data_IF_182649707584
#
_entry.id   IF_182649707584
#
_cell.length_a   1.000
_cell.length_b   1.000
_cell.length_c   1.000
_cell.angle_alpha   90.00
_cell.angle_beta   90.00
_cell.angle_gamma   90.00
#
_symmetry.space_group_name_H-M   'P 1'
#
loop_
_entity.id
_entity.type
_entity.pdbx_description
1 polymer ?
#
# COMPACT_ATOMS: atom_id res chain seq x y z
N UNK A 1 -8.62 -5.25 -21.56
CA UNK A 1 -8.88 -6.48 -21.91
C UNK A 1 -7.65 -6.75 -22.99
N UNK A 2 -6.61 -7.53 -22.61
CA UNK A 2 -5.22 -8.03 -23.80
C UNK A 2 -5.83 -9.33 -23.84
N UNK A 3 -6.02 -9.47 -25.42
CA UNK A 3 -5.92 -10.48 -25.90
C UNK A 3 -5.52 -11.69 -25.32
N UNK A 4 -6.05 -12.76 -25.10
CA UNK A 4 -4.93 -13.85 -24.97
C UNK A 4 -3.86 -14.47 -25.30
N UNK A 5 -2.62 -13.79 -25.00
CA UNK A 5 -1.14 -14.20 -25.56
C UNK A 5 -1.41 -16.06 -25.85
N UNK A 6 -1.18 -16.28 -26.82
CA UNK A 6 -0.89 -17.97 -26.67
C UNK A 6 0.10 -18.49 -25.61
N UNK A 7 -0.03 -18.95 -24.94
CA UNK A 7 0.72 -19.56 -23.96
C UNK A 7 2.06 -19.98 -24.27
N UNK A 8 2.37 -20.50 -25.20
CA UNK A 8 3.74 -20.94 -25.50
C UNK A 8 4.71 -19.28 -26.24
N UNK A 9 3.49 -18.25 -26.47
CA UNK A 9 4.23 -16.86 -27.07
C UNK A 9 4.80 -16.23 -25.20
N UNK A 10 3.88 -16.53 -24.80
CA UNK A 10 4.05 -15.66 -22.80
C UNK A 10 5.50 -15.96 -22.32
N UNK A 11 5.69 -17.23 -22.64
CA UNK A 11 6.24 -18.16 -21.91
C UNK A 11 7.96 -17.83 -22.76
N UNK A 12 8.00 -17.44 -24.30
CA UNK A 12 8.97 -17.18 -24.63
C UNK A 12 8.97 -15.62 -24.25
N UNK A 13 8.49 -14.69 -24.20
CA UNK A 13 8.68 -13.26 -23.52
C UNK A 13 9.44 -13.43 -22.41
N UNK A 14 8.53 -14.29 -21.59
CA UNK A 14 8.97 -14.29 -19.89
C UNK A 14 10.45 -14.57 -20.12
N UNK A 15 10.90 -15.97 -21.25
CA UNK A 15 12.23 -16.61 -21.22
C UNK A 15 13.19 -15.73 -21.76
N UNK A 16 12.83 -14.50 -22.55
CA UNK A 16 13.88 -13.86 -23.00
C UNK A 16 13.65 -12.48 -22.43
N UNK A 17 12.81 -11.99 -21.30
CA UNK A 17 13.00 -11.46 -20.53
C UNK A 17 13.54 -11.58 -19.58
N UNK A 18 13.18 -12.40 -18.62
CA UNK A 18 14.32 -12.85 -17.17
C UNK A 18 15.94 -13.53 -17.48
N UNK A 19 15.94 -14.00 -18.96
CA UNK A 19 17.54 -13.55 -19.57
C UNK A 19 18.48 -12.81 -19.52
N UNK A 20 17.69 -12.02 -20.06
CA UNK A 20 18.24 -10.52 -20.07
C UNK A 20 18.36 -9.75 -18.41
N UNK A 21 17.45 -10.16 -17.26
CA UNK A 21 17.47 -9.28 -16.49
C UNK A 21 18.30 -9.90 -15.36
N UNK A 22 18.44 -11.53 -15.89
CA UNK A 22 19.46 -11.96 -14.43
C UNK A 22 21.25 -12.60 -15.44
N UNK A 23 20.97 -11.94 -16.83
CA UNK A 23 22.05 -12.60 -17.51
C UNK A 23 22.35 -14.28 -17.25
N UNK A 24 21.29 -14.53 -17.51
CA UNK A 24 21.28 -16.12 -17.74
C UNK A 24 21.10 -16.75 -20.09
N UNK A 25 21.12 -18.09 -19.73
CA UNK A 25 20.61 -18.64 -21.10
C UNK A 25 19.24 -18.93 -20.47
N UNK A 26 18.85 -18.60 -21.63
CA UNK A 26 16.42 -18.99 -21.92
C UNK A 26 16.24 -19.92 -21.23
N UNK A 27 17.31 -20.93 -21.74
CA UNK A 27 17.04 -22.35 -21.63
C UNK A 27 17.11 -22.78 -20.32
N UNK A 28 17.43 -22.29 -19.52
CA UNK A 28 17.53 -22.23 -17.56
C UNK A 28 16.19 -21.83 -17.31
N UNK A 29 15.03 -21.03 -17.84
CA UNK A 29 14.03 -20.94 -17.29
C UNK A 29 12.86 -21.86 -17.86
N UNK A 30 12.36 -22.39 -17.14
CA UNK A 30 11.61 -23.61 -17.12
C UNK A 30 10.33 -23.83 -17.21
N UNK A 31 9.51 -22.80 -16.48
CA UNK A 31 8.51 -22.54 -16.10
C UNK A 31 8.21 -21.24 -15.73
N UNK A 32 6.67 -21.00 -16.04
CA UNK A 32 6.46 -19.61 -15.94
C UNK A 32 4.53 -19.71 -14.89
N UNK A 33 4.11 -19.60 -14.06
CA UNK A 33 2.68 -19.96 -13.28
C UNK A 33 2.20 -18.63 -13.25
N UNK A 34 1.13 -17.95 -13.73
CA UNK A 34 0.55 -16.88 -13.06
C UNK A 34 -0.05 -16.94 -11.58
N UNK A 35 0.11 -15.94 -11.03
CA UNK A 35 -1.18 -15.74 -9.66
C UNK A 35 -2.48 -15.53 -10.52
N UNK A 36 -3.24 -16.21 -9.98
CA UNK A 36 -4.41 -15.70 -10.16
C UNK A 36 -4.86 -14.16 -9.45
N UNK A 37 -5.06 -13.96 -8.51
CA UNK A 37 -4.87 -12.39 -8.05
C UNK A 37 -4.24 -10.63 -8.37
N UNK A 38 -4.62 -10.18 -8.87
CA UNK A 38 -4.00 -9.15 -9.39
C UNK A 38 -5.17 -8.21 -10.39
N UNK A 39 -5.18 -7.06 -10.17
CA UNK A 39 -6.47 -6.42 -10.77
C UNK A 39 -5.66 -5.23 -11.77
N UNK A 40 -4.31 -4.98 -11.80
CA UNK A 40 -3.66 -4.38 -12.32
C UNK A 40 -2.41 -4.53 -13.49
N UNK A 41 -1.96 -5.46 -12.80
CA UNK A 41 -0.46 -6.23 -13.30
C UNK A 41 -0.97 -7.77 -13.14
N UNK A 42 -0.30 -8.30 -14.89
CA UNK A 42 -0.23 -10.28 -14.82
C UNK A 42 1.47 -10.46 -13.89
N UNK A 43 1.08 -11.15 -13.24
CA UNK A 43 2.38 -11.43 -11.97
C UNK A 43 2.59 -13.12 -11.89
N UNK A 44 3.59 -13.13 -12.19
CA UNK A 44 4.55 -14.90 -12.87
C UNK A 44 5.71 -15.43 -11.83
N UNK A 45 5.03 -16.30 -11.00
CA UNK A 45 6.18 -17.07 -10.90
C UNK A 45 6.72 -17.77 -11.75
N UNK A 46 8.64 -17.50 -11.52
CA UNK A 46 9.20 -18.11 -12.82
C UNK A 46 9.94 -19.02 -12.14
N UNK A 47 10.23 -20.39 -12.86
CA UNK A 47 11.14 -21.34 -12.25
C UNK A 47 12.49 -21.34 -12.96
N UNK A 48 13.61 -21.30 -12.57
CA UNK A 48 14.67 -21.14 -13.30
C UNK A 48 16.04 -22.07 -12.75
N UNK A 49 16.88 -22.72 -13.09
CA UNK A 49 17.99 -23.41 -12.90
C UNK A 49 19.05 -22.59 -12.82
N UNK A 50 19.68 -21.84 -11.80
CA UNK A 50 21.23 -21.32 -11.78
C UNK A 50 21.96 -22.56 -12.30
N UNK A 51 23.71 -22.19 -11.97
CA UNK A 51 24.54 -22.93 -12.08
C UNK A 51 24.38 -24.02 -11.19
N UNK A 52 24.01 -23.84 -9.99
CA UNK A 52 24.28 -24.50 -8.90
C UNK A 52 23.24 -25.75 -8.52
N UNK A 53 22.72 -25.89 -9.84
CA UNK A 53 21.36 -27.05 -10.31
C UNK A 53 20.09 -26.97 -9.31
N UNK A 54 19.64 -26.31 -8.61
CA UNK A 54 18.79 -26.04 -7.59
C UNK A 54 17.77 -25.15 -8.02
N UNK A 55 16.50 -25.40 -8.38
CA UNK A 55 15.18 -24.74 -8.60
C UNK A 55 15.13 -23.58 -8.02
N UNK A 56 15.16 -22.69 -8.45
CA UNK A 56 15.04 -21.38 -8.00
C UNK A 56 14.00 -20.36 -7.79
N UNK A 57 13.42 -19.59 -7.83
CA UNK A 57 12.17 -18.81 -8.28
C UNK A 57 12.10 -17.29 -8.44
N UNK A 58 11.82 -16.47 -8.90
CA UNK A 58 11.73 -14.99 -9.76
C UNK A 58 10.18 -14.88 -10.02
N UNK A 59 9.72 -13.35 -9.59
CA UNK A 59 8.64 -12.86 -9.85
C UNK A 59 8.35 -11.95 -11.35
N UNK A 60 8.02 -11.99 -12.46
CA UNK A 60 7.58 -11.19 -13.42
C UNK A 60 6.67 -10.53 -13.74
N UNK A 61 6.33 -9.21 -13.33
CA UNK A 61 5.11 -8.48 -12.97
C UNK A 61 5.15 -7.64 -14.24
N UNK A 62 4.00 -7.71 -15.12
CA UNK A 62 4.18 -6.71 -16.09
C UNK A 62 2.43 -6.00 -16.14
N UNK A 63 2.38 -4.63 -16.32
CA UNK A 63 1.46 -3.97 -16.09
C UNK A 63 0.28 -4.11 -17.20
N UNK A 64 -0.91 -3.66 -16.84
CA UNK A 64 -2.06 -4.00 -17.65
C UNK A 64 -2.03 -2.81 -18.69
N UNK A 65 -1.90 -1.77 -18.28
CA UNK A 65 -1.77 -0.12 -19.14
C UNK A 65 -0.71 0.18 -18.63
N UNK A 66 -0.32 1.00 -20.08
CA UNK A 66 0.95 1.83 -20.66
C UNK A 66 0.71 3.40 -20.58
N UNK A 67 -0.64 3.80 -20.24
CA UNK A 67 -1.08 5.12 -20.00
C UNK A 67 0.86 6.04 -18.99
N UNK A 68 0.24 6.97 -19.34
CA UNK A 68 1.31 8.46 -18.53
C UNK A 68 1.23 7.70 -16.74
N UNK A 69 0.35 7.32 -16.68
CA UNK A 69 0.29 7.42 -15.02
C UNK A 69 0.26 6.00 -14.79
N UNK A 70 0.27 4.75 -15.40
CA UNK A 70 0.43 3.85 -14.98
C UNK A 70 2.29 3.55 -15.02
N UNK A 71 2.91 4.13 -16.06
CA UNK A 71 4.15 4.15 -16.33
C UNK A 71 4.96 5.10 -15.19
N UNK A 72 4.57 5.91 -14.91
CA UNK A 72 5.15 6.66 -13.64
C UNK A 72 4.69 6.33 -12.25
N UNK A 73 3.80 5.21 -12.12
CA UNK A 73 3.57 4.97 -10.71
C UNK A 73 4.76 3.37 -10.64
N UNK A 74 4.93 2.74 -11.88
CA UNK A 74 5.69 1.81 -11.86
C UNK A 74 7.38 2.39 -11.70
N UNK A 75 7.51 3.34 -12.52
CA UNK A 75 9.46 4.01 -12.49
C UNK A 75 8.86 4.28 -10.86
N UNK A 76 7.83 4.92 -9.88
CA UNK A 76 8.30 5.40 -8.88
C UNK A 76 8.38 4.05 -8.08
N UNK A 77 7.85 3.03 -8.04
CA UNK A 77 7.83 1.66 -7.51
C UNK A 77 9.27 1.04 -7.51
N UNK A 78 9.87 1.15 -8.38
CA UNK A 78 10.91 0.58 -9.37
C UNK A 78 12.34 1.30 -8.53
N UNK A 79 12.08 2.47 -8.82
CA UNK A 79 13.02 3.36 -7.44
C UNK A 79 12.77 2.95 -6.35
N UNK A 80 12.12 3.00 -5.32
CA UNK A 80 11.52 1.95 -4.15
C UNK A 80 12.15 1.43 -3.99
N UNK A 81 12.36 0.19 -4.96
CA UNK A 81 12.49 -1.46 -4.82
C UNK A 81 13.84 -1.50 -4.84
N UNK A 82 14.75 -0.34 -5.80
CA UNK A 82 15.92 -0.28 -5.86
C UNK A 82 17.07 -0.13 -4.50
N UNK A 83 15.92 0.95 -3.65
CA UNK A 83 16.43 1.47 -2.22
C UNK A 83 15.92 0.05 -0.86
N UNK A 84 15.06 -0.69 -1.13
CA UNK A 84 14.28 -1.06 -0.09
C UNK A 84 14.47 -2.62 -0.34
N UNK A 85 15.11 -3.11 -1.61
CA UNK A 85 14.91 -3.82 -1.76
C UNK A 85 16.27 -5.10 -1.05
N UNK A 86 15.41 -6.47 -0.59
CA UNK A 86 16.68 -7.54 -0.09
C UNK A 86 16.51 -7.09 1.75
N UNK A 87 15.82 -6.23 2.12
CA UNK A 87 15.75 -5.99 3.54
C UNK A 87 14.11 -5.63 3.74
N UNK A 88 13.52 -4.60 3.16
CA UNK A 88 12.31 -4.51 3.64
C UNK A 88 10.97 -4.89 2.23
N UNK A 89 11.70 -4.74 0.94
CA UNK A 89 11.27 -5.51 -0.32
C UNK A 89 11.70 -6.38 -1.02
N UNK A 90 11.12 -7.09 -2.05
CA UNK A 90 12.43 -8.23 -2.70
C UNK A 90 13.08 -7.24 -3.21
N UNK A 91 14.10 -8.04 -3.70
CA UNK A 91 15.14 -7.24 -4.85
C UNK A 91 14.52 -7.40 -5.87
N UNK A 92 14.89 -5.92 -6.68
CA UNK A 92 14.66 -6.03 -8.14
C UNK A 92 15.81 -6.21 -8.40
N UNK A 93 15.46 -6.88 -10.21
CA UNK A 93 16.73 -7.28 -10.69
C UNK A 93 16.75 -6.40 -11.55
N UNK A 94 15.67 -6.09 -12.67
CA UNK A 94 15.27 -5.40 -13.88
C UNK A 94 14.14 -4.72 -13.73
N UNK A 95 13.68 -3.47 -14.14
CA UNK A 95 12.88 -2.48 -14.40
C UNK A 95 12.90 -1.88 -16.04
N UNK A 96 11.74 -2.31 -16.71
CA UNK A 96 11.70 -1.16 -18.10
C UNK A 96 9.96 -0.78 -18.63
N UNK A 97 10.60 0.03 -18.92
CA UNK A 97 9.28 0.73 -19.09
C UNK A 97 8.29 0.11 -20.50
N UNK A 98 9.25 -0.21 -21.57
CA UNK A 98 9.05 -1.12 -22.76
C UNK A 98 10.47 -2.18 -22.96
N UNK A 99 9.85 -3.15 -23.71
CA UNK A 99 11.04 -4.41 -24.15
C UNK A 99 10.57 -4.75 -25.23
N UNK A 100 11.21 -5.53 -25.84
CA UNK A 100 10.65 -6.41 -26.97
C UNK A 100 9.78 -7.56 -26.90
N UNK A 101 9.97 -7.80 -25.42
CA UNK A 101 8.91 -8.92 -25.05
C UNK A 101 7.25 -8.63 -24.41
N UNK A 102 7.93 -6.91 -23.70
CA UNK A 102 6.27 -6.90 -23.26
C UNK A 102 6.02 -4.77 -23.20
N UNK A 103 5.52 -4.44 -23.89
CA UNK A 103 5.18 -3.52 -24.31
C UNK A 103 4.58 -2.71 -23.68
N UNK A 104 4.11 -2.81 -22.00
CA UNK A 104 4.04 -2.54 -21.37
C UNK A 104 4.87 -2.32 -20.06
N UNK A 105 5.05 -1.66 -18.99
CA UNK A 105 6.30 -1.59 -17.72
C UNK A 105 5.78 -3.14 -17.22
N UNK A 106 7.34 -3.56 -17.28
CA UNK A 106 7.82 -4.74 -16.88
C UNK A 106 8.84 -4.35 -16.12
N UNK A 107 9.01 -5.81 -14.88
CA UNK A 107 9.55 -5.90 -13.91
C UNK A 107 10.10 -6.93 -13.29
N UNK A 108 11.39 -7.82 -12.71
CA UNK A 108 11.87 -8.80 -12.17
C UNK A 108 12.42 -8.81 -11.31
N UNK A 109 11.71 -9.56 -10.35
CA UNK A 109 12.16 -9.10 -8.73
C UNK A 109 12.43 -10.76 -7.98
N UNK A 110 12.73 -10.53 -6.91
CA UNK A 110 12.70 -11.61 -6.23
C UNK A 110 12.05 -12.46 -5.90
N UNK A 111 11.92 -13.49 -5.94
CA UNK A 111 10.49 -14.36 -5.38
C UNK A 111 10.60 -14.39 -3.70
N UNK A 112 9.85 -13.78 -2.89
CA UNK A 112 9.69 -13.91 -1.42
C UNK A 112 9.28 -15.34 -0.89
N UNK A 113 9.19 -16.24 -0.16
CA UNK A 113 8.81 -17.73 0.26
C UNK A 113 8.17 -16.92 1.40
N UNK A 114 6.98 -16.32 1.31
CA UNK A 114 6.09 -16.03 2.55
C UNK A 114 4.81 -16.39 2.11
N UNK A 115 3.91 -16.16 3.34
CA UNK A 115 2.51 -15.88 2.73
C UNK A 115 1.82 -15.02 3.75
N UNK A 116 0.66 -14.41 2.81
CA UNK A 116 0.25 -13.23 4.06
C UNK A 116 -0.74 -13.82 5.13
N UNK A 117 -1.12 -13.15 5.85
CA UNK A 117 -1.76 -13.62 6.78
C UNK A 117 -2.30 -12.26 7.78
N UNK A 118 -3.63 -12.40 8.26
CA UNK A 118 -4.13 -11.19 9.19
C UNK A 118 -3.34 -10.95 10.17
N UNK A 119 -3.43 -10.04 10.10
CA UNK A 119 -2.07 -9.06 11.60
C UNK A 119 -2.95 -9.44 12.90
N UNK A 120 -3.43 -9.16 12.79
CA UNK A 120 -4.39 -10.05 14.30
C UNK A 120 -4.22 -11.03 14.92
N UNK A 121 -3.52 -12.28 13.88
CA UNK A 121 -3.39 -13.07 14.12
C UNK A 121 -1.59 -13.47 14.22
N UNK A 122 -1.25 -12.49 13.96
CA UNK A 122 0.59 -12.64 14.06
C UNK A 122 0.95 -12.26 15.63
N UNK A 123 1.55 -13.45 15.66
CA UNK A 123 2.36 -12.89 17.43
C UNK A 123 3.14 -11.68 17.53
N UNK A 124 3.37 -11.28 18.95
CA UNK A 124 3.61 -10.17 19.06
C UNK A 124 5.03 -9.75 18.96
N UNK A 125 5.87 -10.87 18.98
CA UNK A 125 7.17 -11.20 18.53
C UNK A 125 7.28 -10.39 16.62
N UNK A 126 6.20 -11.34 16.10
CA UNK A 126 6.40 -11.14 14.32
C UNK A 126 5.62 -9.61 14.38
N UNK A 127 4.85 -8.90 14.99
CA UNK A 127 3.94 -7.45 15.00
C UNK A 127 5.74 -6.71 15.42
N UNK A 128 6.19 -7.36 15.90
CA UNK A 128 7.97 -6.16 16.83
C UNK A 128 8.78 -5.86 15.09
N UNK A 129 8.96 -7.26 14.51
CA UNK A 129 9.44 -7.11 13.23
C UNK A 129 9.13 -6.42 12.31
N UNK A 130 8.12 -6.42 12.16
CA UNK A 130 7.08 -5.83 11.29
C UNK A 130 7.23 -3.97 11.63
N UNK A 131 7.22 -4.23 12.55
CA UNK A 131 7.50 -2.25 13.64
C UNK A 131 8.86 -2.24 12.76
N UNK A 132 10.03 -3.04 13.47
CA UNK A 132 11.68 -2.66 12.26
C UNK A 132 11.15 -2.63 10.93
N UNK A 133 10.72 -3.23 10.57
CA UNK A 133 10.43 -3.20 9.19
C UNK A 133 10.14 -1.95 8.25
N UNK A 134 8.77 -1.77 9.00
CA UNK A 134 8.18 -0.11 8.40
C UNK A 134 9.07 1.02 9.23
N UNK A 135 9.86 0.76 10.14
CA UNK A 135 10.87 2.18 10.72
C UNK A 135 11.62 2.03 9.82
N UNK A 136 12.67 1.11 9.40
CA UNK A 136 13.56 0.86 8.32
C UNK A 136 13.23 1.87 7.02
N UNK A 137 12.00 1.73 6.48
CA UNK A 137 11.46 1.92 5.23
C UNK A 137 11.57 3.21 5.88
N UNK A 138 10.75 3.56 6.53
CA UNK A 138 10.53 4.93 6.89
C UNK A 138 12.02 6.01 6.81
N UNK A 139 13.13 5.53 7.01
CA UNK A 139 14.25 5.77 7.42
C UNK A 139 15.25 6.04 6.38
N UNK A 140 14.61 5.51 4.66
CA UNK A 140 15.46 5.70 3.73
C UNK A 140 15.45 6.87 3.39
N UNK A 141 16.96 7.23 2.03
CA UNK A 141 17.18 8.41 1.76
C UNK A 141 15.99 8.57 0.68
N UNK A 142 15.25 10.03 0.84
CA UNK A 142 14.09 10.18 -0.18
C UNK A 142 14.84 11.17 -1.60
N UNK A 143 16.00 11.47 -1.47
CA UNK A 143 15.69 12.83 -2.24
C UNK A 143 16.10 12.50 -3.82
N UNK A 144 16.00 11.07 -4.30
CA UNK A 144 15.57 10.55 -5.30
C UNK A 144 14.29 10.22 -5.31
N UNK A 145 13.59 9.94 -5.13
CA UNK A 145 12.23 9.64 -4.69
C UNK A 145 10.78 10.62 -5.32
N UNK A 146 11.77 12.03 -5.30
CA UNK A 146 11.49 13.34 -5.73
C UNK A 146 10.93 13.50 -6.54
N UNK A 147 9.70 13.66 -7.60
CA UNK A 147 9.69 13.88 -8.97
C UNK A 147 9.77 15.74 -9.00
N UNK A 148 9.56 16.40 -8.18
CA UNK A 148 9.67 17.49 -8.30
C UNK A 148 8.53 18.33 -8.38
N UNK A 149 7.14 17.49 -8.46
CA UNK A 149 5.86 18.24 -8.44
C UNK A 149 5.48 18.24 -7.08
N UNK A 150 5.21 18.90 -6.71
CA UNK A 150 4.06 19.40 -5.64
C UNK A 150 4.04 18.49 -4.29
N UNK A 151 5.78 18.04 -4.22
CA UNK A 151 5.60 17.63 -2.57
C UNK A 151 5.42 18.63 -1.51
N UNK A 152 4.92 18.07 -0.06
CA UNK A 152 4.35 18.64 0.69
C UNK A 152 5.58 19.05 1.30
N UNK A 153 6.12 20.28 1.71
CA UNK A 153 7.48 21.23 1.95
C UNK A 153 7.59 20.82 3.70
N UNK A 154 6.61 20.22 4.45
CA UNK A 154 6.90 19.98 5.96
C UNK A 154 5.20 18.83 6.02
N UNK A 155 5.11 18.65 7.46
CA UNK A 155 3.97 17.47 8.06
C UNK A 155 3.00 18.68 8.42
N UNK A 156 2.42 19.80 7.99
CA UNK A 156 1.47 20.68 8.41
C UNK A 156 1.13 20.65 6.92
N UNK A 157 2.04 20.74 6.03
CA UNK A 157 0.78 20.77 4.47
C UNK A 157 0.80 19.33 4.16
N UNK A 158 1.49 18.71 4.33
CA UNK A 158 1.29 17.02 4.20
C UNK A 158 -0.26 16.63 4.89
N UNK A 159 -0.40 17.08 6.03
CA UNK A 159 -1.93 16.25 6.72
C UNK A 159 -2.59 17.60 6.26
N UNK A 160 -2.27 18.69 6.07
CA UNK A 160 -3.78 19.64 5.35
C UNK A 160 -4.48 19.41 3.80
N UNK A 161 -2.56 18.64 2.93
CA UNK A 161 -3.49 17.77 1.78
C UNK A 161 -4.02 16.94 1.96
N UNK A 162 -3.39 15.56 2.83
CA UNK A 162 -4.29 14.44 2.99
C UNK A 162 -5.82 14.72 3.66
N UNK A 163 -6.13 15.55 4.41
CA UNK A 163 -7.48 16.20 4.91
C UNK A 163 -8.43 16.62 4.16
N UNK A 164 -7.84 17.71 2.82
CA UNK A 164 -8.77 18.28 2.17
C UNK A 164 -9.03 17.03 1.14
N UNK A 165 -8.29 16.36 0.51
CA UNK A 165 -7.85 15.30 -0.21
C UNK A 165 -9.29 13.90 0.02
N UNK A 166 -9.08 13.97 1.24
CA UNK A 166 -10.50 12.69 1.98
C UNK A 166 -11.95 13.63 1.96
N UNK A 167 -11.88 15.03 2.52
CA UNK A 167 -12.96 15.85 2.85
C UNK A 167 -13.40 15.92 1.48
N UNK A 168 -12.79 16.64 0.32
CA UNK A 168 -13.04 16.77 -1.13
C UNK A 168 -13.82 15.18 -1.92
N UNK A 169 -13.83 13.84 -1.11
CA UNK A 169 -14.36 12.76 -1.70
C UNK A 169 -15.54 12.70 -1.01
N UNK A 170 -16.44 13.57 -0.37
CA UNK A 170 -17.20 13.67 0.70
C UNK A 170 -18.42 14.02 -0.33
N UNK A 171 -17.90 15.15 -1.65
CA UNK A 171 -18.80 15.41 -2.63
C UNK A 171 -19.35 14.97 -3.24
N UNK A 172 -18.61 13.89 -3.75
CA UNK A 172 -19.42 12.86 -4.67
C UNK A 172 -20.62 11.98 -4.21
N UNK A 173 -20.36 11.46 -2.93
CA UNK A 173 -20.83 10.38 -2.09
C UNK A 173 -22.17 11.28 -1.66
N UNK A 174 -22.35 12.13 -2.17
CA UNK A 174 -23.76 13.00 -1.85
C UNK A 174 -25.28 12.11 -2.55
N UNK A 175 -24.89 11.33 -3.71
CA UNK A 175 -26.24 11.20 -4.04
C UNK A 175 -26.85 9.72 -3.72
N UNK A 176 -26.04 8.36 -3.93
CA UNK A 176 -26.59 7.52 -3.67
C UNK A 176 -26.36 6.45 -1.94
N UNK A 177 -25.98 7.30 -1.15
CA UNK A 177 -26.06 6.78 -0.06
C UNK A 177 -27.25 7.16 0.72
N UNK A 178 -27.59 6.47 1.74
CA UNK A 178 -28.98 7.56 2.60
C UNK A 178 -28.43 8.30 3.12
N UNK A 179 -29.07 9.24 3.22
CA UNK A 179 -29.25 10.52 4.46
C UNK A 179 -28.81 10.27 5.59
N UNK A 180 -29.05 9.62 6.07
CA UNK A 180 -28.48 9.34 7.88
C UNK A 180 -26.95 8.82 7.68
N UNK A 181 -26.43 8.51 6.49
CA UNK A 181 -24.97 7.82 6.34
C UNK A 181 -24.26 9.01 6.08
N UNK A 182 -24.65 9.62 5.28
CA UNK A 182 -24.55 10.88 4.50
C UNK A 182 -24.20 12.19 6.06
N UNK A 183 -25.21 11.87 6.61
CA UNK A 183 -24.99 12.69 8.06
C UNK A 183 -24.05 12.37 8.94
N UNK A 184 -23.70 11.11 9.18
CA UNK A 184 -22.81 10.65 9.86
C UNK A 184 -20.92 11.19 9.17
N UNK A 185 -20.86 11.09 8.03
CA UNK A 185 -19.39 11.53 7.41
C UNK A 185 -19.69 12.74 7.62
N UNK A 186 -20.68 13.75 6.96
CA UNK A 186 -20.79 15.13 7.26
C UNK A 186 -20.16 15.83 9.02
N UNK A 187 -20.69 14.70 10.15
CA UNK A 187 -20.55 15.22 11.32
C UNK A 187 -19.00 14.28 11.76
N UNK A 188 -18.70 13.61 11.03
CA UNK A 188 -17.00 12.77 11.42
C UNK A 188 -16.08 14.35 10.93
N UNK A 189 -16.21 14.42 9.45
CA UNK A 189 -15.33 15.30 8.64
C UNK A 189 -14.90 16.58 9.50
N UNK A 190 -16.46 17.12 9.85
CA UNK A 190 -16.59 18.08 11.01
C UNK A 190 -15.53 18.44 12.14
N UNK A 191 -15.93 17.22 13.01
CA UNK A 191 -15.05 16.93 14.28
C UNK A 191 -13.48 16.70 13.93
N UNK A 192 -13.04 16.06 12.61
CA UNK A 192 -12.01 15.94 12.19
C UNK A 192 -11.13 17.07 11.93
N UNK A 193 -11.79 17.50 11.32
CA UNK A 193 -11.79 18.59 10.66
C UNK A 193 -11.30 20.24 11.98
N UNK A 194 -11.84 20.26 12.86
CA UNK A 194 -11.57 20.96 14.38
C UNK A 194 -10.76 20.11 15.32
N UNK A 195 -10.56 18.96 15.16
CA UNK A 195 -9.39 18.55 15.63
C UNK A 195 -7.95 18.54 15.06
N UNK A 196 -8.00 18.92 13.57
CA UNK A 196 -6.50 19.24 12.85
C UNK A 196 -6.56 20.85 13.69
N UNK A 197 -7.58 21.96 12.93
CA UNK A 197 -7.16 23.46 13.50
C UNK A 197 -6.90 23.51 15.24
N UNK A 198 -6.61 22.45 15.80
CA UNK A 198 -5.96 22.33 17.42
C UNK A 198 -4.99 21.70 17.20
N UNK A 199 -4.62 20.87 16.38
CA UNK A 199 -3.54 20.32 16.28
C UNK A 199 -2.24 20.49 15.37
N UNK A 200 -2.76 21.22 14.83
CA UNK A 200 -1.80 22.02 13.75
C UNK A 200 -0.70 22.93 14.48
N UNK A 201 -0.92 23.49 15.40
CA UNK A 201 0.12 24.15 16.33
C UNK A 201 0.35 24.10 17.12
N UNK A 202 0.41 22.54 17.30
CA UNK A 202 1.12 21.90 17.92
C UNK A 202 2.32 21.16 18.24
N UNK A 203 2.97 21.18 19.11
CA UNK A 203 4.64 20.87 19.51
C UNK A 203 4.66 19.50 18.20
N UNK A 204 3.78 18.44 18.43
CA UNK A 204 3.60 17.28 17.79
C UNK A 204 3.77 17.32 16.03
N UNK A 205 3.88 18.30 15.52
CA UNK A 205 3.74 18.74 14.02
C UNK A 205 4.43 20.12 13.39
N UNK A 206 4.94 20.84 14.77
CA UNK A 206 6.10 21.89 14.36
C UNK A 206 7.74 21.47 14.74
N UNK A 207 7.94 19.83 15.06
CA UNK A 207 8.95 19.58 15.33
C UNK A 207 10.24 19.82 13.97
N UNK A 208 9.69 20.17 12.67
CA UNK A 208 10.90 20.35 11.87
C UNK A 208 11.27 18.66 11.45
N UNK A 209 10.40 17.45 11.98
CA UNK A 209 10.31 16.52 11.51
C UNK A 209 10.49 16.25 10.02
N UNK A 210 11.44 15.49 9.30
CA UNK A 210 11.06 15.15 7.97
C UNK A 210 9.79 14.09 7.86
N UNK A 211 9.59 14.50 6.36
CA UNK A 211 9.01 13.46 5.55
C UNK A 211 9.73 12.37 5.50
N UNK A 212 9.06 10.66 5.43
CA UNK A 212 9.70 9.48 4.91
C UNK A 212 8.75 9.04 4.05
N UNK A 213 9.72 8.31 3.59
CA UNK A 213 9.14 7.03 2.55
C UNK A 213 7.95 6.50 3.34
N UNK A 214 6.62 6.45 2.72
CA UNK A 214 5.83 5.56 3.41
C UNK A 214 5.54 4.80 2.06
N UNK A 215 5.15 3.14 2.36
CA UNK A 215 4.67 1.99 1.92
C UNK A 215 3.38 2.31 0.48
N UNK A 216 2.33 3.22 1.69
CA UNK A 216 1.49 3.92 1.69
C UNK A 216 0.12 2.39 1.32
N UNK A 217 0.13 1.65 1.51
CA UNK A 217 -0.83 0.55 1.74
C UNK A 217 -0.25 -0.77 2.25
N UNK A 218 0.27 -0.73 3.48
CA UNK A 218 0.82 -2.16 4.27
C UNK A 218 -0.76 -2.70 4.88
N UNK A 219 -0.97 -2.89 3.88
CA UNK A 219 -2.47 -4.03 4.34
C UNK A 219 -1.81 -5.44 5.31
N UNK A 220 -2.77 -6.62 4.87
CA UNK A 220 -2.34 -7.80 4.82
C UNK A 220 -2.17 -8.51 3.68
N UNK A 221 -2.37 -8.25 2.52
CA UNK A 221 -2.31 -8.70 1.63
C UNK A 221 -1.00 -8.55 1.03
N UNK A 222 -0.14 -7.10 1.60
CA UNK A 222 0.80 -6.28 0.92
C UNK A 222 1.88 -6.80 1.99
N UNK A 223 2.36 -7.58 3.07
CA UNK A 223 2.62 -8.28 3.99
C UNK A 223 2.73 -9.86 3.88
N UNK A 224 4.23 -10.16 3.19
CA UNK A 224 4.95 -11.72 3.13
C UNK A 224 4.77 -12.27 4.73
N UNK A 225 5.13 -13.14 5.04
CA UNK A 225 5.43 -13.80 6.29
C UNK A 225 5.97 -14.99 5.68
N UNK A 226 7.49 -15.06 6.44
CA UNK A 226 8.41 -16.44 6.07
C UNK A 226 9.39 -16.02 7.64
N UNK A 227 10.91 -15.56 7.00
CA UNK A 227 11.69 -15.84 8.07
C UNK A 227 11.55 -14.26 9.00
N UNK A 228 11.41 -13.50 8.01
CA UNK A 228 10.78 -12.24 8.52
C UNK A 228 9.78 -11.41 7.85
N UNK A 229 8.87 -10.39 8.14
CA UNK A 229 7.70 -9.87 6.93
C UNK A 229 8.51 -8.85 6.07
N UNK A 230 8.32 -9.55 5.07
CA UNK A 230 8.51 -8.25 3.76
C UNK A 230 7.63 -7.63 2.76
N UNK A 231 7.76 -6.11 2.93
CA UNK A 231 6.41 -5.29 2.05
C UNK A 231 6.59 -6.07 0.52
N UNK A 232 5.39 -5.95 -0.04
CA UNK A 232 5.08 -6.29 -1.58
C UNK A 232 4.42 -5.04 -2.22
N UNK A 233 4.00 -4.76 -3.12
CA UNK A 233 3.28 -4.03 -3.62
C UNK A 233 3.20 -2.58 -3.14
N UNK A 234 4.50 -1.92 -3.48
CA UNK A 234 5.04 -0.55 -3.48
C UNK A 234 4.68 0.60 -4.36
N UNK A 235 3.13 0.29 -5.30
CA UNK A 235 2.97 1.30 -6.38
C UNK A 235 2.00 2.10 -5.51
N UNK A 236 1.78 2.32 -4.58
CA UNK A 236 1.66 3.26 -3.39
C UNK A 236 2.26 4.45 -2.88
N UNK A 237 3.59 3.99 -2.76
CA UNK A 237 4.40 4.14 -2.38
C UNK A 237 5.07 5.94 -2.55
N UNK A 238 4.76 6.54 -1.34
CA UNK A 238 4.89 8.27 -1.44
C UNK A 238 5.55 9.10 -0.57
N UNK A 239 5.92 10.45 -0.26
CA UNK A 239 6.60 10.93 0.84
C UNK A 239 5.02 11.13 2.18
N UNK A 240 5.16 11.23 3.27
CA UNK A 240 4.44 11.23 3.85
C UNK A 240 5.00 11.45 5.75
N UNK A 241 3.87 11.68 6.60
CA UNK A 241 4.06 11.36 7.96
C UNK A 241 4.43 9.66 8.11
N UNK A 242 5.45 9.42 8.65
CA UNK A 242 5.31 7.95 9.13
C UNK A 242 3.74 7.68 10.42
N UNK A 243 3.56 8.61 10.67
CA UNK A 243 2.22 8.81 11.77
C UNK A 243 0.87 8.24 10.64
N UNK A 244 0.78 8.94 9.76
CA UNK A 244 -0.02 8.63 8.87
C UNK A 244 -0.57 6.83 8.44
N UNK A 245 0.91 6.86 7.54
CA UNK A 245 0.43 5.13 7.63
C UNK A 245 0.58 3.87 9.05
N UNK A 246 1.26 4.53 9.86
CA UNK A 246 0.74 3.70 11.29
C UNK A 246 -0.47 3.47 12.29
N UNK A 247 -0.93 4.87 11.86
CA UNK A 247 -2.61 4.78 12.24
C UNK A 247 -3.31 4.20 10.86
N UNK A 248 -2.66 3.99 9.72
CA UNK A 248 -3.73 3.56 8.74
C UNK A 248 -3.65 1.89 9.02
N UNK A 249 -2.05 1.26 9.20
CA UNK A 249 -1.99 -0.39 9.37
C UNK A 249 -2.82 -0.85 10.65
N UNK A 250 -2.72 0.26 11.56
CA UNK A 250 -3.37 -0.24 12.82
C UNK A 250 -4.77 -0.09 13.20
N UNK A 251 -5.59 0.56 12.26
CA UNK A 251 -7.29 0.99 11.78
C UNK A 251 -7.33 -0.38 10.81
N UNK A 252 -6.80 -0.37 9.91
CA UNK A 252 -6.85 -1.77 8.52
C UNK A 252 -7.01 -2.46 9.63
N UNK A 253 -5.85 -3.83 10.35
CA UNK A 253 -5.89 -5.02 11.28
C UNK A 253 -6.48 -4.84 12.47
N UNK A 254 -6.66 -4.06 13.26
CA UNK A 254 -7.59 -4.06 14.25
C UNK A 254 -6.18 -4.40 14.88
N UNK A 255 -5.25 -4.43 15.60
CA UNK A 255 -4.09 -4.83 16.14
C UNK A 255 -4.70 -4.32 17.79
N UNK A 256 -4.52 -5.33 18.68
CA UNK A 256 -4.53 -5.67 20.50
C UNK A 256 -3.49 -4.36 20.97
N UNK A 257 -3.70 -3.79 22.09
CA UNK A 257 -3.11 -2.90 22.36
C UNK A 257 -1.76 -3.76 22.81
N UNK A 258 -1.74 -4.92 22.91
CA UNK A 258 -0.34 -5.58 22.89
C UNK A 258 0.78 -5.61 21.97
N UNK A 259 -0.25 -6.21 20.88
CA UNK A 259 0.59 -5.87 19.66
C UNK A 259 0.89 -4.75 19.18
N UNK A 260 0.65 -3.45 19.14
CA UNK A 260 0.63 -1.87 19.09
C UNK A 260 1.98 -1.60 19.87
N UNK A 261 1.75 -2.26 21.23
CA UNK A 261 3.29 -1.95 21.93
C UNK A 261 4.42 -2.83 21.87
N UNK A 262 4.28 -4.13 20.86
CA UNK A 262 5.14 -4.55 20.40
C UNK A 262 5.72 -3.87 18.86
N UNK A 263 4.37 -4.00 18.02
CA UNK A 263 5.21 -2.82 17.06
C UNK A 263 6.04 -1.67 17.33
N UNK A 264 5.34 -0.92 18.30
CA UNK A 264 6.40 0.05 18.56
C UNK A 264 7.60 -0.03 19.18
N UNK A 265 8.17 -0.93 20.16
CA UNK A 265 8.99 -1.77 20.10
C UNK A 265 9.79 -2.02 19.19
N UNK A 266 9.33 -2.80 18.03
CA UNK A 266 10.18 -2.62 17.18
C UNK A 266 10.41 -1.93 16.46
N UNK A 267 9.64 -1.05 16.38
CA UNK A 267 9.82 0.48 15.60
C UNK A 267 11.07 1.53 15.89
N UNK A 268 11.14 1.29 17.48
CA UNK A 268 12.17 2.43 17.87
C UNK A 268 13.71 1.50 17.78
N UNK A 269 13.29 0.32 17.78
CA UNK A 269 14.96 -0.55 17.07
C UNK A 269 15.10 -0.36 15.71
N UNK A 270 14.42 -0.07 15.25
CA UNK A 270 14.51 -0.04 13.52
C UNK A 270 14.92 0.81 13.39
N UNK A 271 14.11 2.15 13.83
CA UNK A 271 14.35 3.63 13.56
C UNK A 271 16.18 3.82 13.90
N UNK A 272 16.35 3.16 15.38
CA UNK A 272 17.98 3.11 15.30
C UNK A 272 18.08 4.85 15.65
N UNK A 273 19.39 5.31 15.43
CA UNK A 273 19.98 6.74 15.21
C UNK A 273 19.81 7.80 13.95
N UNK A 274 19.08 6.80 13.17
CA UNK A 274 18.41 7.21 11.83
C UNK A 274 17.68 8.42 11.77
N UNK A 275 16.48 8.31 12.36
CA UNK A 275 15.46 9.46 12.49
C UNK A 275 15.34 9.96 13.82
N UNK A 276 14.59 11.35 13.91
CA UNK A 276 14.37 11.71 14.69
C UNK A 276 12.88 11.14 14.94
N UNK A 277 12.41 10.35 16.16
CA UNK A 277 11.20 9.57 16.12
C UNK A 277 9.93 10.97 16.55
N UNK A 278 10.42 12.11 16.99
CA UNK A 278 9.81 13.58 17.29
C UNK A 278 8.25 13.38 17.26
N UNK A 279 7.63 12.78 18.25
CA UNK A 279 6.34 13.09 17.90
C UNK A 279 5.32 11.99 17.28
N UNK A 280 6.35 10.90 17.06
CA UNK A 280 4.97 10.00 15.93
C UNK A 280 4.07 9.18 16.27
N UNK A 281 4.00 9.06 17.83
CA UNK A 281 3.20 8.38 18.76
C UNK A 281 2.16 9.44 18.82
N UNK A 282 2.28 10.84 19.20
CA UNK A 282 0.90 11.24 19.52
C UNK A 282 0.52 12.06 18.11
N UNK A 283 1.17 12.17 16.87
CA UNK A 283 0.19 12.09 16.07
C UNK A 283 -0.27 10.99 15.25
N UNK A 284 -0.10 9.34 16.00
CA UNK A 284 -0.90 8.40 15.52
C UNK A 284 -1.94 8.97 16.04
N UNK A 285 -2.25 9.42 17.37
CA UNK A 285 -3.59 9.21 17.68
C UNK A 285 -4.52 10.30 17.05
N UNK A 286 -3.39 11.61 16.36
CA UNK A 286 -4.57 12.58 15.45
C UNK A 286 -4.93 11.61 13.72
N UNK A 287 -3.86 11.00 13.27
CA UNK A 287 -4.13 10.50 11.93
C UNK A 287 -4.95 9.17 12.72
N UNK A 288 -5.17 8.51 13.29
CA UNK A 288 -6.20 7.11 13.44
C UNK A 288 -7.82 7.85 12.73
N UNK A 289 -8.65 8.81 13.14
CA UNK A 289 -9.49 9.01 13.23
C UNK A 289 -9.82 9.33 11.68
N UNK A 290 -8.43 10.50 10.56
CA UNK A 290 -8.96 10.68 10.11
C UNK A 290 -8.43 9.58 8.99
N UNK A 291 -7.57 8.25 9.00
CA UNK A 291 -7.19 6.88 8.54
C UNK A 291 -8.65 6.05 8.43
N UNK A 292 -9.67 6.17 9.76
CA UNK A 292 -10.79 5.67 9.67
C UNK A 292 -11.94 6.18 8.47
N UNK A 293 -11.87 7.93 8.53
CA UNK A 293 -13.02 8.50 7.72
C UNK A 293 -12.60 7.97 6.00
N UNK A 294 -11.22 7.59 5.86
CA UNK A 294 -10.88 7.97 4.84
C UNK A 294 -10.88 5.97 4.19
N UNK A 295 -10.90 5.05 4.63
CA UNK A 295 -11.63 4.12 4.71
C UNK A 295 -12.86 4.03 4.91
N UNK A 296 -13.87 4.46 5.63
CA UNK A 296 -15.21 4.39 5.65
C UNK A 296 -15.14 5.00 4.13
N UNK A 297 -15.26 6.18 3.35
CA UNK A 297 -15.48 6.62 2.48
C UNK A 297 -14.78 5.68 1.24
N UNK A 298 -13.78 5.41 1.10
CA UNK A 298 -13.60 3.61 0.19
C UNK A 298 -14.34 2.48 0.07
N UNK A 299 -15.42 2.75 1.09
CA UNK A 299 -16.03 1.23 0.92
C UNK A 299 -17.41 1.64 0.72
N UNK A 300 -17.55 3.49 0.88
CA UNK A 300 -18.81 3.62 0.59
C UNK A 300 -18.87 4.13 -0.74
N UNK A 301 -17.74 4.36 -1.59
CA UNK A 301 -17.81 4.33 -3.05
C UNK A 301 -17.76 3.13 -3.57
N UNK A 302 -17.32 1.95 -3.22
CA UNK A 302 -17.53 0.81 -3.35
C UNK A 302 -18.86 0.12 -3.24
N UNK A 303 -19.78 0.64 -2.74
CA UNK A 303 -21.24 0.48 -2.32
C UNK A 303 -21.88 1.01 -3.03
N UNK A 304 -21.34 2.33 -3.47
CA UNK A 304 -22.20 3.31 -4.49
C UNK A 304 -22.32 2.48 -5.79
N UNK A 305 -21.14 2.09 -6.28
CA UNK A 305 -20.33 1.34 -7.30
C UNK A 305 -20.93 0.35 -7.64
N UNK A 306 -21.61 -0.40 -6.28
CA UNK A 306 -22.01 -2.16 -6.72
C UNK A 306 -23.62 -1.51 -7.06
N UNK A 307 -24.21 -0.43 -6.22
CA UNK A 307 -25.84 -0.28 -6.40
C UNK A 307 -25.68 0.33 -7.58
N UNK A 308 -24.84 0.72 -8.16
CA UNK A 308 -24.95 1.43 -9.42
C UNK A 308 -24.85 0.33 -10.73
N UNK A 309 -24.12 -0.95 -10.62
CA UNK A 309 -23.73 -1.75 -11.29
C UNK A 309 -25.09 -2.90 -11.10
N UNK A 310 -25.71 -3.03 -10.19
CA UNK A 310 -26.96 -3.47 -10.21
C UNK A 310 -27.98 -3.22 -10.70
N UNK A 311 -27.77 -1.52 -10.34
CA UNK A 311 -29.02 -1.05 -11.14
C UNK A 311 -29.09 -1.15 -12.90
N UNK A 312 -28.09 -1.10 -13.04
CA UNK A 312 -27.70 -0.81 -14.75
C UNK A 312 -27.28 -2.92 -15.44
N UNK A 313 -27.84 -3.32 -14.24
CA UNK A 313 -27.74 -5.30 -14.83
C UNK A 313 -26.44 -5.18 -15.35
N UNK A 314 -24.94 -4.55 -14.81
CA UNK A 314 -23.47 -4.95 -15.17
C UNK A 314 -23.01 -5.26 -14.18
N UNK A 315 -22.05 -5.77 -14.68
CA UNK A 315 -20.85 -6.42 -13.92
C UNK A 315 -19.60 -5.29 -13.54
N UNK A 316 -19.46 -5.20 -12.39
CA UNK A 316 -18.05 -4.30 -12.23
C UNK A 316 -17.34 -4.95 -11.29
N UNK A 317 -16.26 -5.32 -12.02
CA UNK A 317 -15.25 -6.50 -11.41
C UNK A 317 -13.90 -6.28 -10.17
N UNK A 318 -14.35 -4.96 -9.89
CA UNK A 318 -13.91 -4.46 -8.43
C UNK A 318 -14.60 -4.30 -7.38
N UNK A 319 -15.81 -4.47 -7.75
CA UNK A 319 -16.83 -4.52 -6.77
C UNK A 319 -17.83 -6.31 -7.16
N UNK A 320 -17.35 -6.83 -6.53
CA UNK A 320 -17.94 -8.69 -6.73
C UNK A 320 -18.61 -9.24 -5.72
N UNK A 321 -18.71 -8.12 -4.08
CA UNK A 321 -19.66 -8.69 -3.35
C UNK A 321 -21.30 -7.91 -3.12
N UNK A 322 -22.20 -8.82 -2.14
CA UNK A 322 -23.33 -7.97 -2.34
C UNK A 322 -23.13 -6.45 -1.81
N UNK A 323 -23.81 -5.68 -1.78
CA UNK A 323 -24.08 -4.60 -1.40
C UNK A 323 -24.21 -4.19 -0.01
N UNK A 324 -24.69 -5.10 0.82
CA UNK A 324 -24.47 -5.70 2.38
C UNK A 324 -23.02 -5.43 2.76
N UNK A 325 -22.75 -6.04 2.24
CA UNK A 325 -21.01 -6.55 2.67
C UNK A 325 -20.15 -5.16 2.86
N UNK A 326 -20.30 -3.79 1.46
CA UNK A 326 -19.88 -2.87 1.58
C UNK A 326 -20.48 -2.12 2.45
N UNK A 327 -21.62 -2.10 3.37
CA UNK A 327 -22.42 -1.32 4.13
C UNK A 327 -22.11 -1.10 5.61
N UNK A 328 -22.01 -2.76 5.74
CA UNK A 328 -21.84 -3.29 6.84
C UNK A 328 -20.02 -2.75 7.14
N UNK A 329 -19.23 -2.54 6.27
CA UNK A 329 -18.24 -1.78 6.10
C UNK A 329 -17.52 -0.50 6.54
N UNK A 330 -19.17 0.08 5.94
CA UNK A 330 -18.72 1.20 6.06
C UNK A 330 -19.59 1.70 7.72
N UNK A 331 -20.64 0.75 7.84
CA UNK A 331 -21.17 1.05 9.54
C UNK A 331 -20.12 1.25 10.29
N UNK A 332 -19.11 -0.16 10.50
CA UNK A 332 -18.38 -0.43 11.64
C UNK A 332 -17.46 0.85 11.47
N UNK A 333 -16.83 1.04 10.48
CA UNK A 333 -15.95 2.36 10.76
C UNK A 333 -16.72 3.43 10.89
N UNK A 334 -17.59 3.76 10.98
CA UNK A 334 -18.16 5.06 11.23
C UNK A 334 -18.35 4.58 12.87
N UNK A 335 -19.04 3.51 13.33
CA UNK A 335 -18.72 3.64 14.21
C UNK A 335 -17.64 3.14 15.24
N UNK A 336 -16.46 2.64 14.57
CA UNK A 336 -15.40 3.24 15.54
C UNK A 336 -14.76 4.49 15.62
N UNK A 337 -15.03 5.47 14.54
CA UNK A 337 -14.55 6.52 13.91
C UNK A 337 -15.44 7.48 15.19
N UNK A 338 -16.69 7.27 15.21
CA UNK A 338 -17.49 8.36 16.06
C UNK A 338 -16.82 7.69 17.92
N UNK A 339 -16.94 6.51 18.03
CA UNK A 339 -16.12 6.40 19.15
C UNK A 339 -14.80 6.76 19.84
N UNK A 340 -13.64 6.89 18.43
CA UNK A 340 -12.45 7.77 18.97
C UNK A 340 -12.89 9.28 18.89
N UNK A 341 -13.72 9.58 18.09
CA UNK A 341 -13.97 11.42 18.11
C UNK A 341 -15.00 11.61 19.44
N UNK A 342 -15.15 10.54 20.24
CA UNK A 342 -15.78 10.93 21.74
C UNK A 342 -14.90 10.94 22.99
N UNK A 343 -13.96 10.57 22.64
CA UNK A 343 -12.83 10.24 23.50
C UNK A 343 -12.46 11.76 24.30
N UNK A 344 -12.34 12.06 25.35
CA UNK A 344 -11.76 13.77 25.78
C UNK A 344 -10.53 13.74 25.35
#
# INVERSE_FOLDING_TARGET
>A
LMAAVPEGSLLRSIQGYVSAAIDCSPDRITAASRFEDGNRHAVYKVSYLPATGATEYLVVRVSYGDGPADCARAEREARVLEKAGGIAAPLMYDFRRTSPWFETPSMCMQFVAGQPKELRSATPAEIGQLGSVIAWAHGLPIDDLVDGRSEPGNLVSYAEGRLQSIISTLVWARDPLPAAIQARFRGAANSVQTSWERARDGESFRTGAPLALLHGDPGPGNILWGPGPVLIDWEYARLGDPADEIAYLFDQNGLSPGQREAFWRGYREGVGTRAPLGHVTDRVDWWEPLALLGSALWWAERWVRRAAADAAGSVDPDVHRDPGYYADHVMHRLDRLEGLLARP
#
